data_IF_224074379194
#
_entry.id   IF_224074379194
#
_cell.length_a   1.000
_cell.length_b   1.000
_cell.length_c   1.000
_cell.angle_alpha   90.00
_cell.angle_beta   90.00
_cell.angle_gamma   90.00
#
_symmetry.space_group_name_H-M   'P 1'
#
loop_
_entity.id
_entity.type
_entity.pdbx_description
1 polymer ?
#
# COMPACT_ATOMS: atom_id res chain seq x y z
N UNK A 1 -8.35 -8.77 8.52
CA UNK A 1 -8.05 -7.52 8.73
C UNK A 1 -9.39 -6.79 7.80
N UNK A 2 -10.02 -5.75 8.62
CA UNK A 2 -10.93 -4.86 7.86
C UNK A 2 -10.14 -3.39 7.35
N UNK A 3 -11.06 -2.64 6.30
CA UNK A 3 -10.26 -1.98 5.42
C UNK A 3 -9.01 -1.11 5.99
N UNK A 4 -9.84 -0.46 7.31
CA UNK A 4 -9.57 0.63 7.67
C UNK A 4 -7.83 0.38 8.63
N UNK A 5 -7.78 -1.09 8.82
CA UNK A 5 -6.65 -1.46 9.24
C UNK A 5 -5.66 -2.01 8.20
N UNK A 6 -6.51 -2.08 7.25
CA UNK A 6 -5.54 -2.41 5.90
C UNK A 6 -4.60 -1.15 5.58
N UNK A 7 -5.55 -0.16 5.37
CA UNK A 7 -4.86 1.67 5.30
C UNK A 7 -4.33 1.80 6.22
N UNK A 8 -4.29 2.15 7.35
CA UNK A 8 -3.74 2.08 8.18
C UNK A 8 -2.52 1.49 8.57
N UNK A 9 -2.26 0.15 8.43
CA UNK A 9 -0.74 -0.63 8.13
C UNK A 9 -0.35 0.11 7.02
N UNK A 10 -1.12 0.46 5.41
CA UNK A 10 -0.02 0.54 4.05
C UNK A 10 0.70 1.84 4.48
N UNK A 11 -0.21 3.13 4.80
CA UNK A 11 -0.32 4.39 5.30
C UNK A 11 1.03 5.11 5.97
N UNK A 12 0.88 4.07 7.53
CA UNK A 12 2.17 3.86 8.24
C UNK A 12 3.62 3.37 7.50
N UNK A 13 3.09 2.49 6.97
CA UNK A 13 4.74 1.91 6.32
C UNK A 13 5.38 2.68 5.30
N UNK A 14 4.18 3.79 4.65
CA UNK A 14 4.92 4.83 3.30
C UNK A 14 5.38 5.99 4.27
N UNK A 15 4.47 6.65 5.22
CA UNK A 15 5.09 7.53 6.21
C UNK A 15 6.73 7.10 6.75
N UNK A 16 6.33 6.33 8.27
CA UNK A 16 7.28 5.85 8.42
C UNK A 16 9.02 4.92 7.98
N UNK A 17 8.87 4.48 7.29
CA UNK A 17 9.58 3.11 6.64
C UNK A 17 9.90 4.11 5.06
N UNK A 18 9.10 4.70 4.26
CA UNK A 18 9.39 5.22 2.86
C UNK A 18 9.54 7.01 3.22
N UNK A 19 9.52 7.36 4.49
CA UNK A 19 9.61 8.86 4.69
C UNK A 19 8.45 9.84 3.98
N UNK A 20 7.62 9.23 3.87
CA UNK A 20 6.75 9.84 2.91
C UNK A 20 5.51 11.11 3.67
N UNK A 21 6.28 11.52 4.79
CA UNK A 21 5.37 12.34 5.49
C UNK A 21 4.47 13.09 4.97
N UNK A 22 4.48 13.40 3.71
CA UNK A 22 3.72 14.43 2.26
C UNK A 22 2.40 13.40 2.58
N UNK A 23 2.19 12.04 2.82
CA UNK A 23 0.91 11.62 3.11
C UNK A 23 -0.03 11.29 4.13
N UNK A 24 0.80 12.08 5.16
CA UNK A 24 -0.45 12.18 6.40
C UNK A 24 -1.45 13.21 6.36
N UNK A 25 -2.69 12.47 6.59
CA UNK A 25 -3.99 12.98 6.27
C UNK A 25 -4.34 13.60 4.41
N UNK A 26 -3.75 12.81 3.84
CA UNK A 26 -3.56 13.02 2.26
C UNK A 26 -5.07 11.58 1.99
N UNK A 27 -6.53 12.12 1.68
CA UNK A 27 -7.11 11.42 0.65
C UNK A 27 -6.67 10.53 0.17
N UNK A 28 -7.33 9.21 0.25
CA UNK A 28 -7.42 7.67 -0.15
C UNK A 28 -7.04 8.11 -1.66
N UNK A 29 -7.56 8.67 -2.48
CA UNK A 29 -7.72 8.63 -4.14
C UNK A 29 -6.45 9.93 -4.06
N UNK A 30 -5.98 10.34 -3.72
CA UNK A 30 -4.52 11.36 -4.15
C UNK A 30 -3.45 10.41 -4.57
N UNK A 31 -2.92 10.86 -5.78
CA UNK A 31 -1.74 10.37 -6.26
C UNK A 31 -0.58 10.38 -4.90
N UNK A 32 0.19 9.24 -5.03
CA UNK A 32 1.10 8.89 -3.68
C UNK A 32 2.81 9.09 -4.65
N UNK A 33 2.84 9.34 -6.16
CA UNK A 33 4.00 10.02 -6.52
C UNK A 33 5.50 8.77 -6.18
N UNK A 34 4.69 7.34 -6.27
CA UNK A 34 5.76 6.18 -5.43
C UNK A 34 7.00 5.97 -6.83
N UNK A 35 8.06 6.07 -6.64
CA UNK A 35 9.09 5.45 -7.49
C UNK A 35 9.32 4.10 -7.74
N UNK A 36 10.02 3.68 -8.51
CA UNK A 36 10.33 2.39 -8.35
C UNK A 36 10.69 1.49 -7.35
N UNK A 37 11.79 2.27 -6.71
CA UNK A 37 12.21 1.74 -5.35
C UNK A 37 11.21 1.81 -4.21
N UNK A 38 10.81 2.83 -4.09
CA UNK A 38 9.18 2.96 -3.34
C UNK A 38 8.12 1.27 -3.81
N UNK A 39 7.99 1.13 -5.11
CA UNK A 39 7.36 0.22 -5.12
C UNK A 39 7.97 -0.86 -4.83
N UNK A 40 8.99 -1.50 -5.06
CA UNK A 40 9.72 -2.36 -4.69
C UNK A 40 9.92 -2.48 -3.42
N UNK A 41 9.86 -1.86 -2.41
CA UNK A 41 9.93 -1.68 -0.83
C UNK A 41 8.04 -2.00 -0.58
N UNK A 42 7.57 -1.70 -1.05
CA UNK A 42 5.97 -1.74 -1.02
C UNK A 42 5.60 -3.36 -0.83
N UNK A 43 5.88 -3.40 -2.23
CA UNK A 43 5.93 -5.39 -2.69
C UNK A 43 6.17 -6.37 -1.62
N UNK A 44 7.33 -5.77 -0.84
CA UNK A 44 7.90 -6.40 0.11
C UNK A 44 7.16 -6.79 1.58
N UNK A 45 6.93 -5.36 1.62
CA UNK A 45 5.86 -5.33 3.19
C UNK A 45 4.58 -5.64 2.96
N UNK A 46 3.90 -5.55 1.63
CA UNK A 46 3.00 -6.69 1.56
C UNK A 46 2.77 -8.25 1.33
N UNK A 47 4.15 -8.31 1.03
CA UNK A 47 4.24 -9.87 1.26
C UNK A 47 4.56 -10.10 2.88
N UNK A 48 5.41 -9.31 3.58
CA UNK A 48 5.55 -9.67 4.76
C UNK A 48 4.49 -9.62 5.97
N UNK A 49 3.24 -8.31 5.25
CA UNK A 49 2.29 -8.18 6.17
C UNK A 49 1.35 -9.01 6.09
N UNK A 50 0.90 -8.92 5.26
CA UNK A 50 -0.72 -9.73 4.50
C UNK A 50 -0.54 -10.72 3.58
N UNK A 51 0.41 -11.78 3.93
CA UNK A 51 1.15 -12.79 3.24
C UNK A 51 0.37 -13.51 2.13
N UNK A 52 0.59 -12.25 0.99
CA UNK A 52 0.02 -12.00 -0.24
C UNK A 52 1.17 -11.94 -0.94
N UNK A 53 1.20 -13.02 -2.07
CA UNK A 53 2.47 -12.90 -3.08
C UNK A 53 2.60 -11.55 -4.15
N UNK A 54 3.70 -10.60 -4.04
CA UNK A 54 3.94 -9.44 -4.50
C UNK A 54 3.47 -9.59 -6.62
N UNK A 55 3.42 -10.33 -6.49
CA UNK A 55 3.15 -10.72 -8.23
C UNK A 55 1.81 -10.65 -8.29
N UNK A 56 0.62 -10.58 -7.54
CA UNK A 56 -0.66 -10.29 -7.61
C UNK A 56 -1.04 -8.50 -7.59
N UNK A 57 0.11 -7.86 -7.15
CA UNK A 57 -0.16 -6.42 -7.47
C UNK A 57 0.33 -5.75 -8.64
N UNK A 58 -0.61 -5.24 -9.15
CA UNK A 58 -0.58 -4.86 -10.59
C UNK A 58 -0.05 -3.15 -10.41
N UNK A 59 1.10 -3.39 -10.56
CA UNK A 59 1.86 -1.73 -10.73
C UNK A 59 1.24 -0.69 -11.04
N UNK A 60 0.42 -0.51 -12.38
CA UNK A 60 -0.29 0.20 -12.73
C UNK A 60 -0.95 1.01 -11.76
N UNK A 61 -1.59 -0.08 -10.26
CA UNK A 61 -2.34 0.60 -9.48
C UNK A 61 -1.97 0.43 -8.06
N UNK A 62 -0.50 0.90 -8.19
CA UNK A 62 0.40 1.34 -6.74
C UNK A 62 0.69 2.99 -6.61
N UNK A 63 -0.30 3.73 -7.50
CA UNK A 63 -0.75 5.45 -7.53
C UNK A 63 -1.28 5.85 -6.35
N UNK A 64 -2.37 5.48 -5.74
CA UNK A 64 -3.22 5.72 -4.74
C UNK A 64 -3.20 4.48 -3.64
N UNK A 65 -3.76 4.90 -2.41
CA UNK A 65 -3.76 4.53 -1.24
C UNK A 65 -5.24 3.60 -1.76
N UNK A 66 -6.03 3.95 -2.52
CA UNK A 66 -7.29 3.08 -2.29
C UNK A 66 -7.02 2.06 -3.34
N UNK A 67 -6.21 2.27 -4.10
CA UNK A 67 -6.08 1.19 -5.12
C UNK A 67 -4.99 0.10 -4.42
N UNK A 68 -3.75 1.01 -3.98
CA UNK A 68 -3.24 -0.75 -3.22
C UNK A 68 -3.87 -1.56 -1.98
N UNK A 69 -4.82 -0.48 -1.15
CA UNK A 69 -5.54 -1.21 -0.08
C UNK A 69 -6.34 -2.34 -0.66
N UNK A 70 -7.64 -1.51 -1.90
CA UNK A 70 -8.42 -2.39 -2.75
C UNK A 70 -7.66 -3.88 -2.97
N UNK A 71 -6.25 -4.01 -3.91
CA UNK A 71 -6.03 -4.73 -3.85
C UNK A 71 -4.75 -6.06 -2.96
N UNK A 72 -4.94 -5.59 -1.84
CA UNK A 72 -4.61 -5.81 -0.43
C UNK A 72 -6.09 -6.79 0.06
N UNK A 73 -7.07 -5.82 -0.16
CA UNK A 73 -8.47 -6.45 0.72
C UNK A 73 -9.17 -7.48 -0.10
N UNK A 74 -8.76 -7.57 -1.70
CA UNK A 74 -9.66 -8.43 -2.40
C UNK A 74 -9.17 -9.63 -2.04
N UNK A 75 -7.87 -9.52 -1.47
CA UNK A 75 -6.88 -11.37 -1.07
C UNK A 75 -6.90 -11.52 0.55
N UNK A 76 -7.37 -10.78 1.11
CA UNK A 76 -7.58 -11.23 2.74
C UNK A 76 -9.05 -11.01 3.14
N UNK A 77 -9.55 -11.05 1.83
CA UNK A 77 -10.83 -11.80 2.17
C UNK A 77 -11.03 -12.91 1.94
N UNK A 78 -10.63 -13.40 0.93
CA UNK A 78 -10.11 -15.18 0.38
C UNK A 78 -9.40 -15.60 1.47
#
# INVERSE_FOLDING_TARGET
MNLEQIEQSVRNFLIEDLMKDELEGVALNAELGLDSLDTTELRVFVEENFSLDPSKLIAEKLDTLEHIVGQIAEHVKG
#
